data_IF_366785606514
#
_entry.id   IF_366785606514
#
_cell.length_a   1.000
_cell.length_b   1.000
_cell.length_c   1.000
_cell.angle_alpha   90.00
_cell.angle_beta   90.00
_cell.angle_gamma   90.00
#
_symmetry.space_group_name_H-M   'P 1'
#
loop_
_entity.id
_entity.type
_entity.pdbx_description
1 polymer ?
#
# COMPACT_ATOMS: atom_id res chain seq x y z
N UNK A 1 -50.17 5.18 -15.54
CA UNK A 1 -49.16 5.12 -16.74
C UNK A 1 -48.19 6.57 -16.60
N UNK A 2 -47.27 6.85 -16.04
CA UNK A 2 -46.49 7.37 -15.36
C UNK A 2 -46.09 8.94 -16.01
N UNK A 3 -46.32 9.97 -15.72
CA UNK A 3 -46.52 11.30 -15.65
C UNK A 3 -45.03 12.15 -15.67
N UNK A 4 -44.66 12.77 -16.66
CA UNK A 4 -44.15 14.27 -16.15
C UNK A 4 -43.29 14.73 -15.29
N UNK A 5 -42.37 15.11 -15.05
CA UNK A 5 -41.99 16.46 -14.81
C UNK A 5 -40.20 16.74 -14.01
N UNK A 6 -39.70 17.70 -14.96
CA UNK A 6 -38.61 18.40 -14.64
C UNK A 6 -39.33 19.39 -13.66
N UNK A 7 -38.41 19.72 -12.14
CA UNK A 7 -38.78 20.78 -11.72
C UNK A 7 -37.23 20.85 -11.10
N UNK A 8 -36.24 22.07 -11.20
CA UNK A 8 -35.29 22.30 -10.45
C UNK A 8 -35.89 23.00 -9.66
N UNK A 9 -36.26 22.86 -8.07
CA UNK A 9 -36.47 23.80 -6.78
C UNK A 9 -34.97 23.94 -6.06
N UNK A 10 -34.40 25.27 -6.27
CA UNK A 10 -33.41 25.55 -5.53
C UNK A 10 -33.95 25.28 -3.69
N UNK A 11 -33.08 24.45 -3.05
CA UNK A 11 -33.03 24.43 -2.14
C UNK A 11 -32.19 24.87 -1.11
N UNK A 12 -32.44 25.73 0.00
CA UNK A 12 -31.94 26.66 0.24
C UNK A 12 -30.91 25.99 1.33
N UNK A 13 -29.29 26.17 1.53
CA UNK A 13 -28.42 25.59 1.90
C UNK A 13 -28.99 26.68 3.80
N UNK A 14 -29.73 25.01 3.92
CA UNK A 14 -29.92 24.97 5.30
C UNK A 14 -28.31 24.65 6.49
N UNK A 15 -27.46 25.36 6.78
CA UNK A 15 -26.31 24.93 7.79
C UNK A 15 -27.04 24.20 8.32
N UNK A 16 -26.13 22.65 8.01
CA UNK A 16 -26.17 21.45 8.64
C UNK A 16 -25.28 21.94 9.90
N UNK A 17 -25.90 21.96 10.77
CA UNK A 17 -25.29 22.03 12.37
C UNK A 17 -24.65 20.82 12.24
N UNK A 18 -23.33 20.20 11.98
CA UNK A 18 -22.56 19.50 12.53
C UNK A 18 -22.73 18.93 13.62
N UNK A 19 -23.52 18.23 13.93
CA UNK A 19 -23.85 18.01 15.67
C UNK A 19 -22.20 17.45 16.03
N UNK A 20 -21.55 18.02 17.09
CA UNK A 20 -20.45 17.66 17.61
C UNK A 20 -20.60 15.81 17.40
N UNK A 21 -19.91 15.00 17.00
CA UNK A 21 -19.72 13.86 17.46
C UNK A 21 -20.07 13.12 18.81
N UNK A 22 -21.25 12.47 18.89
CA UNK A 22 -21.14 12.09 20.76
C UNK A 22 -20.75 10.96 20.32
N UNK A 23 -19.76 10.98 21.77
CA UNK A 23 -18.78 9.20 21.59
C UNK A 23 -19.53 8.49 21.00
N UNK A 24 -19.24 7.95 20.37
CA UNK A 24 -19.47 6.42 19.71
C UNK A 24 -17.68 5.88 20.08
N UNK A 25 -17.77 5.32 21.48
CA UNK A 25 -16.63 4.83 22.00
C UNK A 25 -16.41 3.42 21.06
N UNK A 26 -15.93 3.79 19.41
CA UNK A 26 -15.46 2.67 18.54
C UNK A 26 -14.97 1.39 19.31
N UNK A 27 -15.10 0.22 19.07
CA UNK A 27 -14.32 -0.92 19.43
C UNK A 27 -13.09 -1.14 18.51
N UNK A 28 -13.31 -0.89 17.63
CA UNK A 28 -12.39 -0.80 16.95
C UNK A 28 -10.72 -0.47 17.16
N UNK A 29 -10.03 -1.27 17.08
CA UNK A 29 -8.53 -0.89 17.09
C UNK A 29 -7.68 -1.39 15.90
N UNK A 30 -6.92 -0.89 15.98
CA UNK A 30 -5.52 -1.50 15.18
C UNK A 30 -4.22 -1.88 15.81
N UNK A 31 -4.10 -3.14 15.65
CA UNK A 31 -2.53 -3.34 15.91
C UNK A 31 -1.67 -3.44 14.69
N UNK A 32 -0.46 -3.71 14.95
CA UNK A 32 0.71 -4.17 13.56
C UNK A 32 1.52 -5.06 14.28
N UNK A 33 2.23 -5.79 13.02
CA UNK A 33 3.65 -6.47 12.90
C UNK A 33 3.93 -5.70 11.59
N UNK A 34 5.49 -5.77 12.02
CA UNK A 34 6.48 -5.73 11.11
C UNK A 34 7.08 -6.85 10.52
N UNK A 35 6.93 -7.11 9.20
CA UNK A 35 7.92 -8.18 8.93
C UNK A 35 8.95 -8.48 8.29
N UNK A 36 10.35 -8.36 9.16
CA UNK A 36 11.32 -7.86 9.01
C UNK A 36 12.17 -9.05 8.26
N UNK A 37 13.11 -8.99 7.76
CA UNK A 37 14.44 -9.52 7.31
C UNK A 37 13.97 -9.60 5.15
N UNK A 38 13.58 -10.69 5.12
CA UNK A 38 13.24 -11.37 3.63
C UNK A 38 11.63 -10.07 3.12
N UNK A 39 10.90 -10.08 3.81
CA UNK A 39 9.95 -8.75 4.00
C UNK A 39 9.73 -7.83 3.64
N UNK A 40 11.03 -7.23 4.19
CA UNK A 40 11.36 -5.43 3.85
C UNK A 40 10.83 -4.72 5.20
N UNK A 41 10.69 -5.16 6.10
CA UNK A 41 10.27 -4.71 7.26
C UNK A 41 8.70 -4.15 7.18
N UNK A 42 7.93 -4.62 6.12
CA UNK A 42 6.40 -4.04 6.06
C UNK A 42 5.71 -4.70 6.83
N UNK A 43 4.84 -3.52 7.00
CA UNK A 43 3.61 -3.81 8.49
C UNK A 43 2.77 -4.13 8.14
N UNK A 44 2.08 -5.46 8.61
CA UNK A 44 0.75 -5.71 8.60
C UNK A 44 0.15 -5.26 9.71
N UNK A 45 -1.44 -5.15 9.27
CA UNK A 45 -2.21 -4.28 10.38
C UNK A 45 -3.54 -4.68 10.29
N UNK A 46 -3.76 -5.48 12.14
CA UNK A 46 -4.96 -5.95 12.15
C UNK A 46 -5.99 -5.32 12.65
N UNK A 47 -7.09 -5.14 12.10
CA UNK A 47 -7.90 -4.04 12.64
C UNK A 47 -9.35 -5.10 13.05
N UNK A 48 -9.20 -4.74 14.40
CA UNK A 48 -9.87 -5.54 15.54
C UNK A 48 -11.13 -4.86 15.55
N UNK A 49 -12.15 -5.58 15.44
CA UNK A 49 -13.64 -5.02 15.72
C UNK A 49 -14.09 -5.62 17.48
N UNK A 50 -15.54 -5.58 17.25
CA UNK A 50 -16.45 -6.32 17.96
C UNK A 50 -16.44 -7.65 18.03
N UNK A 51 -16.79 -8.48 17.40
CA UNK A 51 -16.79 -9.51 16.45
C UNK A 51 -15.63 -10.50 15.56
N UNK A 52 -15.43 -9.88 15.24
CA UNK A 52 -14.30 -10.22 14.18
C UNK A 52 -13.26 -9.20 13.78
N UNK A 53 -12.24 -9.63 13.10
CA UNK A 53 -11.08 -9.17 12.67
C UNK A 53 -10.94 -9.58 10.85
N UNK A 54 -9.63 -8.18 10.39
CA UNK A 54 -9.52 -7.88 9.70
C UNK A 54 -8.21 -7.66 9.09
N UNK A 55 -6.90 -8.32 8.42
CA UNK A 55 -5.84 -8.22 8.13
C UNK A 55 -5.38 -7.76 6.82
N UNK A 56 -4.50 -6.64 6.66
CA UNK A 56 -4.13 -5.52 5.78
C UNK A 56 -2.36 -6.17 5.36
N UNK A 57 -2.09 -6.30 4.62
CA UNK A 57 -1.44 -6.76 4.17
C UNK A 57 -0.52 -8.15 4.09
N UNK A 58 -0.02 -8.95 3.26
CA UNK A 58 0.49 -10.12 4.19
C UNK A 58 2.18 -10.36 3.23
N UNK A 59 2.92 -10.98 3.95
CA UNK A 59 4.42 -10.57 3.16
C UNK A 59 4.89 -11.45 2.69
N UNK A 60 5.78 -11.21 1.91
CA UNK A 60 6.83 -11.24 0.53
C UNK A 60 6.95 -13.04 1.27
N UNK A 61 7.70 -13.10 1.79
CA UNK A 61 8.46 -14.84 2.46
C UNK A 61 7.19 -15.52 3.46
N UNK A 62 7.88 -16.67 3.15
CA UNK A 62 6.66 -17.96 3.65
C UNK A 62 7.12 -18.05 5.50
N UNK A 63 8.62 -17.61 6.20
CA UNK A 63 8.65 -17.76 7.30
C UNK A 63 7.71 -16.25 8.51
N UNK A 64 7.97 -15.48 7.64
CA UNK A 64 6.88 -13.98 7.72
C UNK A 64 5.65 -14.54 7.73
N UNK A 65 5.37 -15.31 6.60
CA UNK A 65 3.37 -15.64 6.66
C UNK A 65 3.40 -16.03 7.89
N UNK A 66 4.28 -17.06 7.65
CA UNK A 66 3.99 -18.21 9.59
C UNK A 66 4.11 -17.58 10.67
N UNK A 67 5.08 -16.63 10.80
CA UNK A 67 5.07 -15.67 12.21
C UNK A 67 4.20 -14.67 12.46
N UNK A 68 3.40 -14.19 10.92
CA UNK A 68 2.62 -13.31 11.24
C UNK A 68 1.00 -14.11 11.77
N UNK A 69 0.82 -15.24 10.98
CA UNK A 69 -0.39 -16.19 11.21
C UNK A 69 -0.02 -16.25 12.53
N UNK A 70 0.74 -16.58 13.25
CA UNK A 70 1.07 -16.65 14.61
C UNK A 70 1.22 -15.69 15.82
N UNK A 71 1.48 -14.56 15.02
CA UNK A 71 1.05 -13.55 15.64
C UNK A 71 -0.72 -12.66 15.97
N UNK A 72 -0.78 -12.86 14.73
CA UNK A 72 -2.47 -12.97 14.65
C UNK A 72 -3.83 -13.72 15.95
N UNK A 73 -2.93 -15.21 15.55
CA UNK A 73 -4.05 -16.01 16.65
C UNK A 73 -3.65 -15.75 18.16
N UNK A 74 -2.84 -15.04 18.55
CA UNK A 74 -2.19 -14.60 20.03
C UNK A 74 -2.83 -13.41 20.14
N UNK A 75 -2.70 -12.11 19.12
CA UNK A 75 -3.31 -10.98 19.44
C UNK A 75 -4.73 -10.90 19.46
N UNK A 76 -5.49 -11.59 19.14
CA UNK A 76 -7.22 -12.00 19.31
C UNK A 76 -7.89 -13.45 19.00
N UNK A 77 -8.82 -13.66 19.81
CA UNK A 77 -9.52 -14.57 19.78
C UNK A 77 -11.05 -14.46 18.66
N UNK A 78 -10.82 -13.06 18.10
CA UNK A 78 -12.06 -12.89 17.08
C UNK A 78 -12.14 -13.76 15.67
N UNK A 79 -12.79 -14.51 14.81
CA UNK A 79 -12.55 -14.96 13.66
C UNK A 79 -11.73 -13.64 12.53
N UNK A 80 -11.33 -14.36 11.91
CA UNK A 80 -10.52 -13.06 10.73
C UNK A 80 -11.55 -13.58 9.91
N UNK A 81 -12.16 -12.23 8.95
CA UNK A 81 -13.29 -12.57 8.28
C UNK A 81 -12.81 -12.06 7.36
N UNK A 82 -11.76 -11.17 6.70
CA UNK A 82 -11.20 -10.87 5.48
C UNK A 82 -9.47 -10.84 5.53
N UNK A 83 -8.80 -10.90 4.88
CA UNK A 83 -7.29 -10.55 4.21
C UNK A 83 -7.66 -9.28 3.07
N UNK A 84 -6.58 -8.16 3.25
CA UNK A 84 -6.32 -7.25 1.95
C UNK A 84 -5.03 -6.95 1.64
N UNK A 85 -4.83 -7.10 0.39
CA UNK A 85 -3.98 -6.16 -0.16
C UNK A 85 -4.00 -5.12 -0.36
N UNK A 86 -3.12 -3.74 -0.32
CA UNK A 86 -3.29 -2.67 -0.29
C UNK A 86 -2.43 -1.95 -1.99
N UNK A 87 -1.95 -2.85 -2.60
CA UNK A 87 -1.60 -2.91 -4.10
C UNK A 87 -0.30 -4.06 -4.45
N UNK A 88 -0.24 -3.83 -5.76
CA UNK A 88 0.62 -5.54 -6.29
C UNK A 88 2.01 -5.84 -5.81
N UNK A 89 2.44 -4.91 -4.92
CA UNK A 89 3.94 -5.33 -4.65
C UNK A 89 4.09 -6.48 -3.80
N UNK A 90 5.01 -7.22 -3.96
CA UNK A 90 4.75 -8.73 -3.98
C UNK A 90 5.17 -9.25 -2.12
N UNK A 91 5.81 -8.34 -1.55
CA UNK A 91 5.50 -7.83 -0.40
C UNK A 91 4.54 -7.78 0.62
N UNK A 92 3.82 -7.14 0.08
CA UNK A 92 2.13 -7.33 0.51
C UNK A 92 0.91 -8.21 0.01
N UNK A 93 1.27 -9.82 -0.60
CA UNK A 93 0.83 -10.22 -0.90
C UNK A 93 1.58 -11.87 -1.27
N UNK A 94 2.63 -12.48 -1.68
CA UNK A 94 3.08 -13.10 -2.14
C UNK A 94 3.46 -14.22 -1.38
N UNK A 95 3.46 -14.36 -0.48
CA UNK A 95 3.36 -15.42 0.90
C UNK A 95 1.73 -15.37 1.84
N UNK A 96 0.93 -15.13 1.00
CA UNK A 96 -0.56 -15.22 1.20
C UNK A 96 -1.45 -16.61 1.46
N UNK A 97 -0.81 -17.26 0.63
CA UNK A 97 -1.11 -18.72 0.53
C UNK A 97 -0.96 -19.53 1.92
N UNK A 98 0.62 -19.59 1.99
CA UNK A 98 0.88 -19.80 3.84
C UNK A 98 0.54 -19.36 4.36
N UNK A 99 0.08 -17.86 4.82
CA UNK A 99 -0.90 -17.12 5.69
C UNK A 99 -2.36 -18.15 6.11
N UNK A 100 -2.66 -18.17 4.36
CA UNK A 100 -4.47 -18.38 4.63
C UNK A 100 -4.58 -20.05 4.86
N UNK A 101 -3.56 -21.03 4.65
CA UNK A 101 -3.16 -21.83 5.39
C UNK A 101 -3.88 -22.43 6.97
N UNK A 102 -3.45 -21.18 7.66
CA UNK A 102 -3.50 -21.39 9.30
C UNK A 102 -5.27 -20.48 9.40
N UNK A 103 -5.81 -20.01 8.29
CA UNK A 103 -7.43 -19.38 8.17
C UNK A 103 -7.71 -19.38 6.72
N UNK A 104 -8.88 -21.02 6.59
CA UNK A 104 -8.53 -21.30 5.69
C UNK A 104 -10.14 -21.05 5.08
N UNK A 105 -11.17 -20.22 6.36
CA UNK A 105 -12.34 -19.73 5.79
C UNK A 105 -11.87 -18.03 5.64
N UNK A 106 -10.56 -17.58 5.54
CA UNK A 106 -10.80 -16.20 5.44
C UNK A 106 -10.36 -15.79 4.13
N UNK A 107 -11.20 -14.88 3.50
CA UNK A 107 -11.33 -15.01 2.15
C UNK A 107 -10.23 -13.31 1.73
N UNK A 108 -9.81 -13.32 0.78
CA UNK A 108 -8.48 -12.66 0.47
C UNK A 108 -8.71 -11.38 -0.62
N UNK A 109 -8.75 -9.86 -0.48
CA UNK A 109 -9.18 -9.04 -1.69
C UNK A 109 -8.12 -8.35 -1.64
N UNK A 110 -8.29 -7.67 -3.05
CA UNK A 110 -7.50 -6.51 -3.32
C UNK A 110 -8.44 -5.48 -4.57
N UNK A 111 -7.95 -4.50 -4.65
CA UNK A 111 -9.03 -3.54 -5.44
C UNK A 111 -8.88 -4.55 -7.19
N UNK A 112 -9.69 -4.52 -8.29
CA UNK A 112 -10.04 -4.92 -9.51
C UNK A 112 -8.31 -4.84 -10.36
N UNK A 113 -7.92 -3.26 -10.22
CA UNK A 113 -6.54 -2.82 -10.57
C UNK A 113 -5.20 -3.58 -10.60
N UNK A 114 -5.56 -3.73 -9.10
CA UNK A 114 -4.22 -4.44 -8.08
C UNK A 114 -4.25 -6.02 -8.32
N UNK A 115 -5.60 -6.66 -8.52
CA UNK A 115 -5.71 -7.94 -8.95
C UNK A 115 -5.39 -8.05 -10.25
N UNK A 116 -5.60 -7.20 -11.41
CA UNK A 116 -4.62 -7.33 -12.39
C UNK A 116 -3.63 -7.26 -12.51
N UNK A 117 -3.09 -6.56 -12.37
CA UNK A 117 -1.04 -6.09 -12.12
C UNK A 117 -0.98 -7.82 -11.13
N UNK A 118 -1.06 -8.21 -10.58
CA UNK A 118 -0.63 -9.05 -9.92
C UNK A 118 -0.94 -10.49 -10.60
N UNK A 119 -1.53 -10.81 -11.15
CA UNK A 119 -2.10 -11.59 -12.42
C UNK A 119 -1.34 -12.29 -13.73
N UNK A 120 -0.85 -10.46 -14.02
CA UNK A 120 0.07 -10.10 -15.32
C UNK A 120 1.62 -10.32 -14.74
N UNK A 121 2.01 -9.91 -13.73
CA UNK A 121 3.38 -10.47 -13.41
C UNK A 121 4.09 -11.29 -12.16
N UNK A 122 2.82 -12.10 -12.09
CA UNK A 122 3.00 -13.80 -10.50
C UNK A 122 3.86 -14.60 -10.52
N UNK A 123 4.22 -14.90 -12.35
CA UNK A 123 5.24 -15.93 -12.61
C UNK A 123 6.40 -15.32 -12.20
N UNK A 124 6.80 -14.41 -13.32
CA UNK A 124 8.12 -13.51 -13.39
C UNK A 124 8.47 -12.99 -12.08
N UNK A 125 7.66 -12.64 -10.99
CA UNK A 125 7.70 -12.04 -9.71
C UNK A 125 7.79 -13.42 -8.73
N UNK A 126 7.00 -14.56 -8.61
CA UNK A 126 7.29 -15.75 -8.03
C UNK A 126 9.03 -16.32 -8.28
N UNK A 127 9.07 -16.22 -10.03
CA UNK A 127 10.80 -16.89 -10.40
C UNK A 127 12.00 -15.96 -9.61
N UNK A 128 11.87 -14.41 -9.94
CA UNK A 128 12.58 -13.39 -9.24
C UNK A 128 12.77 -13.60 -8.04
N UNK A 129 11.82 -13.44 -7.02
CA UNK A 129 12.01 -13.83 -5.75
C UNK A 129 12.54 -15.39 -5.48
N UNK A 130 12.44 -15.70 -6.15
CA UNK A 130 13.10 -17.29 -5.62
C UNK A 130 14.65 -17.83 -5.82
N UNK A 131 14.33 -16.32 -6.73
CA UNK A 131 16.45 -16.14 -7.29
C UNK A 131 16.91 -15.99 -6.50
N UNK A 132 16.31 -14.57 -5.57
CA UNK A 132 16.96 -13.59 -4.76
C UNK A 132 16.83 -13.97 -2.90
N UNK A 133 15.97 -14.61 -2.88
CA UNK A 133 15.42 -14.88 -1.44
C UNK A 133 15.22 -16.61 -1.42
N UNK A 134 15.75 -17.44 -2.19
CA UNK A 134 15.54 -19.00 -2.13
C UNK A 134 13.86 -19.37 -2.81
N UNK A 135 14.30 -20.51 -3.11
CA UNK A 135 13.03 -21.22 -3.47
C UNK A 135 12.24 -21.93 -2.21
N UNK A 136 12.84 -21.99 -1.20
CA UNK A 136 12.39 -22.81 0.14
C UNK A 136 11.11 -21.42 0.88
N UNK A 137 11.68 -19.87 0.58
CA UNK A 137 11.08 -19.29 0.78
C UNK A 137 9.89 -18.53 0.32
N UNK A 138 9.66 -18.67 -0.61
CA UNK A 138 8.78 -18.32 -1.61
C UNK A 138 7.80 -19.11 -2.16
N UNK A 139 6.37 -18.66 -2.02
CA UNK A 139 5.59 -20.26 -2.08
C UNK A 139 5.22 -20.43 -4.05
N UNK A 140 5.18 -21.72 -4.33
CA UNK A 140 5.34 -21.91 -5.93
C UNK A 140 4.11 -21.14 -6.53
N UNK A 141 2.83 -21.15 -5.73
CA UNK A 141 1.22 -20.34 -6.19
C UNK A 141 0.83 -19.98 -5.16
N UNK A 142 1.31 -18.69 -5.78
CA UNK A 142 0.24 -17.70 -5.18
C UNK A 142 -1.15 -17.63 -4.69
N UNK A 143 -1.53 -17.03 -3.95
CA UNK A 143 -2.62 -17.03 -3.90
C UNK A 143 -3.10 -15.35 -4.30
N UNK A 144 -3.86 -15.29 -5.41
CA UNK A 144 -4.23 -14.02 -6.18
C UNK A 144 -5.61 -13.53 -5.47
N UNK A 145 -5.74 -12.64 -4.48
CA UNK A 145 -6.77 -11.99 -4.01
C UNK A 145 -8.04 -11.69 -5.07
N UNK A 146 -8.98 -12.27 -4.46
CA UNK A 146 -10.58 -11.44 -5.33
C UNK A 146 -10.28 -10.05 -5.38
N UNK A 147 -11.04 -9.77 -6.65
CA UNK A 147 -10.82 -8.62 -6.80
C UNK A 147 -12.17 -7.94 -6.37
N UNK A 148 -12.38 -6.47 -5.60
CA UNK A 148 -13.49 -6.00 -4.92
C UNK A 148 -13.74 -4.71 -5.68
N UNK A 149 -14.61 -4.32 -5.92
CA UNK A 149 -15.30 -2.80 -5.99
C UNK A 149 -16.20 -1.89 -4.88
N UNK A 150 -15.90 -2.34 -3.97
CA UNK A 150 -16.40 -1.44 -2.46
C UNK A 150 -15.85 -0.60 -2.41
N UNK A 151 -16.17 0.71 -1.68
CA UNK A 151 -15.67 1.87 -1.24
C UNK A 151 -15.02 1.82 0.59
N UNK A 152 -16.18 0.84 0.97
CA UNK A 152 -16.15 0.61 2.51
C UNK A 152 -16.41 -0.85 2.91
N UNK A 153 -16.32 -0.93 4.30
CA UNK A 153 -16.37 -2.16 4.85
C UNK A 153 -16.76 -1.79 6.47
N UNK A 154 -17.75 -2.71 7.38
CA UNK A 154 -17.98 -2.82 8.58
C UNK A 154 -17.94 -4.11 8.74
N UNK A 155 -17.03 -4.07 10.20
CA UNK A 155 -17.09 -5.46 10.91
C UNK A 155 -18.46 -5.70 11.70
N UNK A 156 -18.75 -6.81 12.07
CA UNK A 156 -20.11 -7.56 12.61
C UNK A 156 -20.00 -7.08 13.82
N UNK A 157 -20.43 -5.84 14.15
CA UNK A 157 -21.10 -5.56 15.77
C UNK A 157 -20.61 -4.07 15.71
N UNK A 158 -19.97 -3.66 14.41
CA UNK A 158 -19.55 -2.49 14.56
C UNK A 158 -19.83 -1.80 13.42
N UNK A 159 -21.09 -2.08 12.99
CA UNK A 159 -22.04 -0.68 11.93
C UNK A 159 -21.76 -0.03 11.71
N UNK A 160 -21.26 0.96 13.01
CA UNK A 160 -21.69 2.38 12.90
C UNK A 160 -20.54 2.54 13.28
N UNK A 161 -19.68 1.86 12.55
CA UNK A 161 -17.66 2.48 12.61
C UNK A 161 -17.40 1.78 11.65
N UNK A 162 -17.60 2.25 9.97
CA UNK A 162 -16.85 2.03 8.93
C UNK A 162 -15.22 1.93 8.79
N UNK A 163 -14.68 1.31 8.05
CA UNK A 163 -13.92 1.61 7.54
C UNK A 163 -13.59 1.81 6.02
N UNK A 164 -13.08 2.76 5.79
CA UNK A 164 -13.53 3.68 4.46
C UNK A 164 -12.00 3.14 3.76
N UNK A 165 -12.43 2.53 2.47
CA UNK A 165 -11.15 2.39 1.14
C UNK A 165 -10.99 3.14 0.68
N UNK A 166 -9.96 3.85 0.32
CA UNK A 166 -9.94 5.07 -0.46
C UNK A 166 -8.80 4.89 -1.71
N UNK A 167 -9.68 4.08 -3.16
CA UNK A 167 -8.69 3.64 -4.32
C UNK A 167 -9.54 3.99 -5.25
N UNK A 168 -8.87 3.64 -6.23
CA UNK A 168 -7.24 3.74 -6.42
C UNK A 168 -6.99 4.73 -6.21
N UNK A 169 -5.54 5.22 -5.45
CA UNK A 169 -4.39 5.95 -5.35
C UNK A 169 -3.41 6.23 -5.71
N UNK A 170 -2.59 6.89 -6.47
CA UNK A 170 -0.97 6.51 -7.01
C UNK A 170 -0.66 7.17 -5.46
N UNK A 171 0.19 5.92 -5.65
CA UNK A 171 1.70 5.90 -4.38
C UNK A 171 2.98 5.90 -5.10
N UNK A 172 4.14 5.28 -4.59
CA UNK A 172 4.76 4.08 -5.01
C UNK A 172 4.17 3.32 -6.64
N UNK A 173 2.95 2.81 -6.11
CA UNK A 173 2.22 1.96 -7.36
C UNK A 173 1.14 3.10 -7.87
N UNK A 174 0.10 2.74 -8.70
CA UNK A 174 -0.37 3.92 -9.61
C UNK A 174 -2.39 2.97 -9.33
N UNK A 175 -2.06 2.31 -8.28
CA UNK A 175 -2.96 1.15 -8.08
C UNK A 175 -3.40 1.09 -6.70
N UNK A 176 -2.80 1.68 -6.01
CA UNK A 176 -2.62 1.16 -4.27
C UNK A 176 -4.25 1.70 -3.78
N UNK A 177 -4.32 1.56 -2.68
CA UNK A 177 -5.17 1.65 -1.57
C UNK A 177 -5.07 2.08 -0.23
N UNK A 178 -6.06 3.13 0.49
CA UNK A 178 -5.65 3.27 1.69
C UNK A 178 -6.69 2.86 2.39
N UNK A 179 -6.35 2.27 4.34
CA UNK A 179 -7.50 2.04 4.81
C UNK A 179 -7.84 2.91 6.28
N UNK A 180 -8.76 3.81 5.65
CA UNK A 180 -9.31 4.96 7.12
C UNK A 180 -10.35 4.79 7.51
N UNK A 181 -10.37 4.67 8.69
CA UNK A 181 -10.77 4.29 10.36
C UNK A 181 -11.42 5.72 10.74
N UNK A 182 -12.77 6.55 10.40
CA UNK A 182 -12.49 7.68 11.10
C UNK A 182 -13.13 7.51 12.77
N UNK A 183 -13.86 6.47 13.02
CA UNK A 183 -14.22 6.77 14.02
C UNK A 183 -12.76 6.44 15.18
N UNK A 184 -11.81 6.11 15.10
CA UNK A 184 -10.45 6.00 15.58
C UNK A 184 -9.56 6.74 15.58
N UNK A 185 -9.61 7.63 14.06
CA UNK A 185 -8.98 8.52 13.12
C UNK A 185 -7.48 7.93 12.72
N UNK A 186 -7.33 6.57 12.51
CA UNK A 186 -6.19 5.59 12.08
C UNK A 186 -6.43 5.40 10.48
N UNK A 187 -5.05 5.89 9.75
CA UNK A 187 -5.00 5.05 8.35
C UNK A 187 -4.55 4.58 8.23
N UNK A 188 -4.29 3.14 7.47
CA UNK A 188 -3.22 2.09 7.29
C UNK A 188 -3.13 2.67 5.81
N UNK A 189 -1.72 3.24 5.43
CA UNK A 189 -1.47 3.97 4.34
C UNK A 189 -0.69 2.67 3.29
N UNK A 190 -0.10 1.88 3.61
CA UNK A 190 0.58 1.04 2.50
C UNK A 190 2.05 1.90 2.24
N UNK A 191 2.48 1.53 0.97
CA UNK A 191 3.54 1.83 0.96
C UNK A 191 3.52 3.75 0.35
N UNK A 192 2.21 3.80 0.16
CA UNK A 192 2.26 5.35 0.41
C UNK A 192 2.71 6.74 1.17
N UNK A 193 2.61 5.92 2.69
CA UNK A 193 4.19 6.82 3.36
C UNK A 193 4.81 5.48 4.37
N UNK A 194 6.15 5.49 4.27
CA UNK A 194 7.17 5.17 4.51
C UNK A 194 7.58 5.84 5.96
N UNK A 195 8.50 4.83 6.94
CA UNK A 195 8.58 5.01 8.20
C UNK A 195 10.21 6.34 7.83
N UNK A 196 10.23 7.13 8.50
CA UNK A 196 10.99 7.70 8.40
C UNK A 196 12.73 7.31 8.72
N UNK A 197 12.53 5.65 9.12
CA UNK A 197 13.93 5.21 9.56
C UNK A 197 13.89 4.29 8.40
N UNK A 198 13.40 4.68 6.58
CA UNK A 198 13.74 3.90 5.67
C UNK A 198 13.69 5.34 4.23
N UNK A 199 14.80 4.30 3.52
CA UNK A 199 14.54 5.49 1.86
C UNK A 199 13.10 4.86 1.63
N UNK A 200 12.31 5.93 0.90
CA UNK A 200 11.30 6.02 -0.18
C UNK A 200 11.60 4.81 -1.12
N UNK A 201 10.57 3.62 -1.32
CA UNK A 201 10.59 3.00 -3.04
C UNK A 201 10.01 4.04 -4.00
N UNK A 202 11.40 4.45 -4.70
CA UNK A 202 10.37 5.03 -6.08
C UNK A 202 10.96 4.87 -7.28
N UNK A 203 11.44 3.60 -7.71
CA UNK A 203 11.96 3.07 -8.87
C UNK A 203 10.90 2.76 -9.46
N UNK A 204 9.90 2.39 -9.51
CA UNK A 204 8.51 3.08 -10.27
C UNK A 204 7.80 4.02 -10.77
N UNK A 205 8.55 5.06 -10.35
CA UNK A 205 7.56 6.26 -10.70
C UNK A 205 8.66 6.85 -11.98
N UNK A 206 8.14 6.11 -12.83
CA UNK A 206 8.93 6.25 -13.96
C UNK A 206 8.76 7.65 -14.91
N UNK A 207 7.96 8.59 -14.62
CA UNK A 207 7.72 9.54 -15.06
C UNK A 207 7.18 10.86 -14.14
N UNK A 208 7.48 12.40 -14.12
CA UNK A 208 7.59 13.33 -13.41
C UNK A 208 5.10 13.36 -13.35
N UNK A 209 5.18 12.90 -13.57
CA UNK A 209 3.61 12.55 -13.41
C UNK A 209 3.08 11.86 -12.28
N UNK A 210 4.32 10.80 -12.34
CA UNK A 210 3.97 9.88 -11.22
C UNK A 210 4.48 9.86 -10.01
N UNK A 211 5.59 10.90 -9.61
CA UNK A 211 6.05 11.86 -8.09
C UNK A 211 4.86 12.97 -8.19
N UNK A 212 4.26 13.94 -8.94
CA UNK A 212 3.63 14.86 -8.65
C UNK A 212 2.04 14.41 -8.23
N UNK A 213 1.67 13.08 -8.73
CA UNK A 213 0.41 12.36 -8.56
C UNK A 213 0.51 11.99 -7.07
N UNK A 214 1.90 11.12 -6.69
CA UNK A 214 1.81 11.22 -5.09
C UNK A 214 1.92 11.75 -4.04
N UNK A 215 2.87 12.85 -4.43
CA UNK A 215 2.56 14.38 -3.46
C UNK A 215 1.43 15.04 -3.75
N UNK A 216 0.28 14.85 -4.85
CA UNK A 216 -1.04 14.75 -4.05
C UNK A 216 -1.21 14.12 -3.52
N UNK A 217 -1.52 13.00 -3.60
CA UNK A 217 -2.14 11.95 -2.70
C UNK A 217 -1.93 12.11 -1.26
N UNK A 218 -0.11 12.67 -0.91
CA UNK A 218 0.12 12.51 0.43
C UNK A 218 -0.40 13.97 1.07
N UNK A 219 -0.73 14.69 0.07
CA UNK A 219 -1.36 16.57 0.73
C UNK A 219 -3.02 16.13 0.87
N UNK A 220 -3.63 15.04 0.24
CA UNK A 220 -4.67 14.82 0.41
C UNK A 220 -4.65 13.59 1.67
N UNK A 221 -3.70 12.58 2.20
CA UNK A 221 -3.69 11.99 3.70
C UNK A 221 -3.66 13.04 4.66
N UNK A 222 -2.85 14.39 4.32
CA UNK A 222 -2.71 15.45 5.63
C UNK A 222 -4.31 15.82 5.59
N UNK A 223 -4.68 16.28 4.97
CA UNK A 223 -6.33 16.90 4.83
C UNK A 223 -7.76 15.49 5.52
N UNK A 224 -6.91 14.45 5.73
CA UNK A 224 -7.81 13.57 6.22
C UNK A 224 -7.67 13.76 7.89
N UNK A 225 -6.42 14.50 8.42
CA UNK A 225 -5.97 14.99 10.02
C UNK A 225 -6.29 13.26 10.60
N UNK A 226 -5.50 12.54 10.22
CA UNK A 226 -5.10 11.23 10.84
C UNK A 226 -4.52 11.48 12.09
N UNK A 227 -4.81 10.85 13.18
CA UNK A 227 -4.15 11.28 14.62
C UNK A 227 -3.33 10.05 14.29
N UNK A 228 -3.05 8.77 13.47
CA UNK A 228 -2.11 7.85 14.01
C UNK A 228 -2.10 7.58 11.93
N UNK A 229 -0.90 7.42 11.38
CA UNK A 229 -0.12 6.64 10.17
C UNK A 229 0.75 5.63 10.14
N UNK A 230 -0.46 4.80 9.91
CA UNK A 230 0.62 3.39 9.89
C UNK A 230 1.29 3.38 8.46
N UNK A 231 2.34 3.39 8.51
CA UNK A 231 3.05 3.32 7.20
C UNK A 231 3.25 1.99 6.50
N UNK A 232 3.72 2.16 5.32
CA UNK A 232 3.78 0.44 4.76
C UNK A 232 4.87 -0.44 5.05
N UNK A 233 6.10 0.05 5.72
CA UNK A 233 7.48 -0.39 6.17
C UNK A 233 7.65 0.63 7.41
N UNK A 234 8.36 -0.29 8.11
CA UNK A 234 9.07 0.74 9.28
C UNK A 234 9.72 -0.73 9.95
N UNK A 235 10.57 -0.19 10.55
CA UNK A 235 11.91 -1.43 11.63
C UNK A 235 11.46 -0.91 12.81
N UNK A 236 10.13 -0.68 13.45
CA UNK A 236 9.85 -0.76 14.43
C UNK A 236 8.22 -0.53 14.74
N UNK A 237 7.45 -1.32 15.48
CA UNK A 237 6.10 -1.38 15.68
C UNK A 237 6.00 -0.25 16.50
N UNK A 238 6.66 0.85 17.13
CA UNK A 238 6.42 1.81 18.08
C UNK A 238 6.46 2.81 17.62
N UNK A 239 5.46 3.61 18.17
CA UNK A 239 6.02 5.66 17.53
C UNK A 239 5.49 6.13 16.60
N UNK A 240 4.74 5.51 15.80
CA UNK A 240 4.02 5.85 14.97
C UNK A 240 3.17 6.80 15.18
N UNK A 241 2.95 7.98 14.19
CA UNK A 241 2.76 9.31 14.55
C UNK A 241 1.94 9.91 13.21
N UNK A 242 1.37 11.10 13.35
CA UNK A 242 0.13 11.78 12.53
C UNK A 242 0.62 12.46 11.30
N UNK A 243 1.95 12.87 11.60
CA UNK A 243 2.92 13.80 10.34
C UNK A 243 4.33 13.27 10.10
N UNK A 244 5.11 12.66 11.23
CA UNK A 244 6.48 12.50 10.91
C UNK A 244 6.96 11.77 10.07
N UNK A 245 6.49 10.49 9.51
CA UNK A 245 6.38 9.85 8.18
C UNK A 245 5.81 10.76 6.70
N UNK A 246 4.74 11.11 6.66
CA UNK A 246 3.97 11.80 5.74
C UNK A 246 5.23 13.13 5.41
N UNK A 247 5.85 13.89 6.55
CA UNK A 247 6.77 14.82 6.07
C UNK A 247 8.10 14.25 5.73
N UNK A 248 8.41 12.92 6.23
CA UNK A 248 9.55 12.28 5.75
C UNK A 248 9.55 11.61 4.08
N UNK A 249 7.93 11.26 3.71
CA UNK A 249 7.65 10.79 2.26
C UNK A 249 8.06 11.83 2.11
N UNK A 250 7.04 13.16 1.81
CA UNK A 250 6.53 14.53 1.18
C UNK A 250 8.44 14.95 1.06
N UNK A 251 9.13 15.03 2.11
CA UNK A 251 10.71 16.21 1.64
C UNK A 251 11.22 14.81 0.74
N UNK A 252 11.40 13.51 0.65
CA UNK A 252 12.34 12.50 -0.54
C UNK A 252 11.82 12.77 -1.54
N UNK A 253 10.11 12.79 -1.74
CA UNK A 253 9.67 13.05 -3.24
C UNK A 253 10.47 13.91 -3.48
N UNK A 254 10.04 15.18 -2.79
CA UNK A 254 10.35 16.92 -3.60
C UNK A 254 11.76 17.02 -3.88
N UNK A 255 12.84 16.12 -2.71
CA UNK A 255 14.61 16.03 -2.87
C UNK A 255 14.16 15.30 -4.69
N UNK A 256 13.53 14.28 -4.46
CA UNK A 256 14.16 13.19 -6.08
C UNK A 256 13.54 14.28 -7.10
N UNK A 257 12.35 15.03 -7.24
CA UNK A 257 11.73 15.22 -8.83
C UNK A 257 12.71 16.80 -8.75
N UNK A 258 13.44 17.55 -7.81
CA UNK A 258 14.31 18.55 -7.92
C UNK A 258 15.92 18.28 -8.24
N UNK A 259 16.15 16.68 -7.60
CA UNK A 259 17.52 16.98 -7.32
C UNK A 259 17.87 15.66 -8.87
N UNK A 260 17.16 15.04 -8.97
CA UNK A 260 16.98 13.50 -9.75
C UNK A 260 16.42 13.51 -11.02
N UNK A 261 15.34 13.40 -10.51
CA UNK A 261 13.90 13.45 -11.71
C UNK A 261 14.20 14.68 -13.12
N UNK A 262 14.39 15.63 -12.23
CA UNK A 262 14.11 17.08 -13.33
C UNK A 262 15.66 17.19 -13.95
N UNK A 263 16.50 15.97 -14.14
CA UNK A 263 18.41 16.12 -14.34
C UNK A 263 18.11 14.97 -15.84
N UNK A 264 17.00 14.11 -15.48
CA UNK A 264 16.46 13.30 -16.46
C UNK A 264 17.09 11.90 -16.08
N UNK A 265 16.89 10.94 -16.86
CA UNK A 265 17.45 9.59 -16.15
C UNK A 265 18.53 9.16 -17.35
N UNK A 266 19.64 9.34 -16.00
CA UNK A 266 21.10 8.38 -16.63
C UNK A 266 22.14 9.73 -16.45
N UNK A 267 21.27 10.81 -16.12
CA UNK A 267 22.34 11.73 -16.07
C UNK A 267 23.34 11.65 -15.22
N UNK A 268 22.86 10.93 -13.75
CA UNK A 268 24.06 10.74 -12.71
C UNK A 268 24.32 9.22 -12.52
N UNK A 269 24.88 8.71 -12.28
CA UNK A 269 25.76 7.26 -12.22
C UNK A 269 24.86 6.65 -10.63
N UNK A 270 24.81 5.18 -10.80
CA UNK A 270 23.99 4.66 -9.46
C UNK A 270 24.30 5.50 -8.02
N UNK A 271 26.32 4.92 -8.09
CA UNK A 271 26.85 5.61 -6.66
C UNK A 271 26.50 7.04 -6.68
N UNK A 272 26.29 7.95 -7.62
CA UNK A 272 26.14 9.65 -7.25
C UNK A 272 24.16 9.68 -6.68
N UNK A 273 23.70 8.68 -7.10
CA UNK A 273 22.47 8.92 -6.99
C UNK A 273 22.15 8.34 -5.18
N UNK A 274 22.60 7.39 -5.09
CA UNK A 274 23.14 6.52 -3.61
C UNK A 274 23.46 7.58 -2.84
N UNK A 275 24.87 8.11 -2.68
CA UNK A 275 25.69 9.24 -2.32
C UNK A 275 24.58 10.59 -2.15
N UNK A 276 23.95 10.84 -3.12
CA UNK A 276 22.78 11.99 -2.61
C UNK A 276 21.92 11.59 -1.70
N UNK A 277 21.25 10.72 -1.76
CA UNK A 277 20.13 10.38 -0.74
C UNK A 277 20.48 9.94 0.09
N UNK A 278 21.55 9.26 0.26
CA UNK A 278 22.50 8.86 1.65
C UNK A 278 22.89 10.01 2.19
N UNK A 279 23.48 11.25 1.54
CA UNK A 279 23.75 12.09 2.71
C UNK A 279 22.32 13.38 3.24
N UNK A 280 21.41 13.25 2.10
CA UNK A 280 20.19 14.24 2.32
C UNK A 280 19.26 13.16 3.37
N UNK A 281 19.69 11.89 3.84
CA UNK A 281 18.53 11.08 4.68
C UNK A 281 19.86 10.50 5.57
N UNK A 282 20.25 11.28 6.61
CA UNK A 282 21.35 10.80 7.31
C UNK A 282 20.86 10.15 8.54
N UNK A 283 21.64 8.35 8.37
CA UNK A 283 21.86 7.19 9.51
C UNK A 283 20.13 6.37 9.12
N UNK A 284 19.82 6.25 7.88
CA UNK A 284 18.74 5.39 7.25
C UNK A 284 19.33 4.32 6.53
N UNK A 285 20.52 4.38 6.24
CA UNK A 285 21.22 3.10 5.76
C UNK A 285 21.91 2.43 6.80
N UNK A 286 22.22 3.17 7.56
CA UNK A 286 22.65 2.68 8.68
C UNK A 286 22.17 1.99 9.93
N UNK A 287 20.54 1.86 9.55
CA UNK A 287 19.61 0.75 10.48
C UNK A 287 20.06 -0.42 10.97
N UNK A 288 18.99 -1.47 11.63
CA UNK A 288 19.08 -1.96 12.02
C UNK A 288 18.89 -3.09 10.55
N UNK A 289 18.58 -2.54 9.50
CA UNK A 289 17.92 -3.73 8.94
C UNK A 289 18.53 -3.29 7.34
N UNK A 290 18.87 -4.42 6.59
CA UNK A 290 19.77 -3.89 5.47
C UNK A 290 18.42 -3.46 4.36
N UNK A 291 17.02 -3.22 4.44
CA UNK A 291 16.41 -3.44 4.04
C UNK A 291 16.10 -1.71 3.33
N UNK A 292 16.65 -1.05 3.79
CA UNK A 292 16.94 0.64 4.08
C UNK A 292 17.39 0.99 2.25
N UNK A 293 18.72 0.21 2.84
CA UNK A 293 20.09 -0.07 1.91
C UNK A 293 19.56 -0.21 0.69
N UNK A 294 19.10 -1.85 0.57
CA UNK A 294 18.51 -2.60 -0.46
C UNK A 294 17.39 -1.48 -1.15
N UNK A 295 16.80 -0.83 -0.79
CA UNK A 295 16.04 0.23 -1.29
C UNK A 295 16.17 1.11 -2.32
N UNK A 296 17.10 1.88 -1.73
CA UNK A 296 17.98 3.10 -1.89
C UNK A 296 18.81 2.73 -3.34
N UNK A 297 19.84 1.43 -2.65
CA UNK A 297 20.35 0.67 -4.07
C UNK A 297 19.56 0.32 -5.29
N UNK A 298 18.43 0.30 -5.05
CA UNK A 298 17.34 -0.31 -6.29
C UNK A 298 16.94 1.35 -7.06
N UNK A 299 16.24 1.78 -5.96
CA UNK A 299 16.51 3.64 -6.83
C UNK A 299 17.35 4.14 -7.52
N UNK A 300 18.47 3.95 -7.22
CA UNK A 300 20.19 4.09 -7.70
C UNK A 300 20.08 3.86 -8.87
N UNK A 301 20.11 2.26 -9.00
CA UNK A 301 19.91 1.65 -10.25
C UNK A 301 19.24 2.02 -11.05
N UNK A 302 17.71 1.96 -11.00
CA UNK A 302 16.83 2.60 -11.82
C UNK A 302 16.73 3.32 -12.68
N UNK A 303 17.48 4.70 -11.97
CA UNK A 303 17.48 6.29 -12.74
C UNK A 303 19.12 6.40 -13.01
N UNK A 304 20.15 5.60 -12.78
CA UNK A 304 21.65 5.98 -12.96
C UNK A 304 21.82 5.38 -14.21
N UNK A 305 23.33 5.90 -14.50
CA UNK A 305 23.59 5.21 -15.90
C UNK A 305 24.26 4.22 -15.61
N UNK A 306 23.25 3.39 -16.85
CA UNK A 306 24.22 2.07 -16.32
C UNK A 306 24.26 0.72 -15.42
N UNK A 307 22.94 1.36 -14.49
CA UNK A 307 22.79 1.06 -13.21
C UNK A 307 21.62 -0.41 -14.38
N UNK A 308 21.35 -1.67 -13.59
CA UNK A 308 20.27 -2.37 -14.39
C UNK A 308 18.94 -2.03 -13.63
N UNK A 309 18.16 -1.93 -14.66
CA UNK A 309 16.97 -1.84 -14.28
C UNK A 309 15.73 -2.61 -14.39
N UNK A 310 14.53 -2.68 -13.73
CA UNK A 310 13.68 -3.41 -13.13
C UNK A 310 13.09 -3.39 -14.79
N UNK A 311 12.33 -4.80 -14.75
CA UNK A 311 11.37 -5.23 -15.77
C UNK A 311 10.29 -4.03 -15.55
N UNK A 312 9.97 -2.96 -15.60
CA UNK A 312 8.57 -2.79 -15.23
C UNK A 312 7.50 -3.11 -16.69
N UNK A 313 7.56 -4.32 -16.78
CA UNK A 313 6.88 -4.92 -18.37
C UNK A 313 5.55 -5.04 -17.77
N UNK A 314 4.52 -4.74 -18.26
CA UNK A 314 2.98 -4.57 -18.74
C UNK A 314 3.14 -5.81 -19.80
N UNK A 315 3.20 -7.09 -20.21
CA UNK A 315 2.93 -7.50 -21.31
C UNK A 315 1.66 -7.92 -21.80
N UNK A 316 2.18 -6.48 -22.82
CA UNK A 316 0.67 -6.19 -23.24
C UNK A 316 -0.09 -7.15 -24.09
N UNK A 317 0.65 -8.71 -24.29
CA UNK A 317 0.05 -10.19 -25.05
C UNK A 317 -0.56 -10.72 -24.10
N UNK A 318 0.11 -10.35 -22.78
CA UNK A 318 -1.10 -11.02 -21.72
C UNK A 318 -2.35 -10.35 -21.70
N UNK A 319 -2.71 -9.12 -22.28
CA UNK A 319 -4.34 -8.63 -22.38
C UNK A 319 -4.55 -9.63 -23.55
N UNK A 320 -4.95 -10.93 -23.56
CA UNK A 320 -6.26 -11.67 -24.43
C UNK A 320 -7.32 -11.33 -24.35
N UNK A 321 -8.08 -10.58 -23.74
CA UNK A 321 -9.63 -9.73 -23.19
C UNK A 321 -9.48 -8.64 -24.01
N UNK A 322 -10.24 -8.44 -25.23
CA UNK A 322 -11.23 -7.00 -25.09
C UNK A 322 -11.48 -6.20 -24.32
N UNK A 323 -12.14 -6.78 -23.00
CA UNK A 323 -13.02 -6.37 -22.05
C UNK A 323 -11.80 -5.60 -21.18
N UNK A 324 -10.56 -5.98 -20.76
CA UNK A 324 -9.54 -5.11 -20.06
C UNK A 324 -8.78 -4.27 -20.77
N UNK A 325 -8.96 -3.81 -21.71
CA UNK A 325 -8.50 -3.07 -23.09
C UNK A 325 -9.88 -1.95 -22.78
N UNK A 326 -10.99 -1.93 -22.55
CA UNK A 326 -11.82 -0.73 -21.70
C UNK A 326 -11.34 0.45 -21.34
N UNK A 327 -10.75 1.38 -21.45
CA UNK A 327 -9.80 2.47 -21.08
C UNK A 327 -8.92 3.37 -21.86
N UNK A 328 -8.27 2.37 -22.68
CA UNK A 328 -7.49 2.95 -23.38
C UNK A 328 -7.91 3.09 -25.11
N UNK A 329 -9.24 3.44 -24.90
CA UNK A 329 -9.89 4.20 -26.52
C UNK A 329 -9.47 5.94 -25.85
N UNK A 330 -9.29 6.59 -27.12
CA UNK A 330 -9.22 7.66 -26.93
C UNK A 330 -9.92 8.05 -27.60
N UNK A 331 -11.17 8.94 -27.28
CA UNK A 331 -12.41 9.34 -28.53
C UNK A 331 -13.11 8.14 -28.58
N UNK A 332 -14.55 7.86 -28.03
CA UNK A 332 -15.75 7.96 -28.54
C UNK A 332 -16.65 8.31 -27.51
N UNK A 333 -17.42 9.24 -27.02
CA UNK A 333 -18.63 9.61 -26.45
C UNK A 333 -19.63 8.30 -26.79
#
# INVERSE_FOLDING_TARGET
>A
MLKDILVWTAVGVSAYNISPFVGNTSKLRVETFVNSNESFDMVSSLIIGSKAAVIVDLPLAIPQAQALASWVRKTTDKPLVAAFSTHFHPDHYLSGAAFLEQFPDTPFYANSKTVGHMKNEVSDVVQQWSNVIGTENVVPIPTIPEPYDFTLFTLPGDEASPVHILSTVVGDTVDASLFWIPSISVLIAGDLIIANSLHVWVADLLTPALTASWLSTLNFIEKLRPRLIIPGHSETNVGFGPTRDLEHSKKYLSLFQTEIEAKGINFYTPQEIFDLLDVAFPGITQSNTSSSALVLNFTANEFGRGGPRYSHHVDLKSFTNITELHGWALGKY
#
